data_IF_697497785809
#
_entry.id   IF_697497785809
#
_cell.length_a   1.000
_cell.length_b   1.000
_cell.length_c   1.000
_cell.angle_alpha   90.00
_cell.angle_beta   90.00
_cell.angle_gamma   90.00
#
_symmetry.space_group_name_H-M   'P 1'
#
loop_
_entity.id
_entity.type
_entity.pdbx_description
1 polymer ?
#
# COMPACT_ATOMS: atom_id res chain seq x y z
N UNK A 1 -6.77 -41.70 21.68
CA UNK A 1 -5.13 -40.69 20.38
C UNK A 1 -6.16 -39.74 19.95
N UNK A 2 -5.66 -38.48 20.61
CA UNK A 2 -6.59 -37.50 20.25
C UNK A 2 -5.23 -36.92 19.14
N UNK A 3 -5.46 -36.42 17.67
CA UNK A 3 -4.43 -35.93 16.49
C UNK A 3 -4.56 -34.38 16.94
N UNK A 4 -3.54 -34.02 17.45
CA UNK A 4 -3.49 -32.42 17.43
C UNK A 4 -3.03 -31.86 15.88
N UNK A 5 -3.78 -30.53 15.32
CA UNK A 5 -3.71 -30.18 14.32
C UNK A 5 -2.14 -29.33 14.10
N UNK A 6 -1.52 -29.85 13.61
CA UNK A 6 0.00 -29.01 13.80
C UNK A 6 -0.63 -27.79 12.81
N UNK A 7 -1.24 -27.02 13.27
CA UNK A 7 -1.47 -25.72 12.25
C UNK A 7 -0.35 -24.65 13.12
N UNK A 8 1.29 -24.95 12.24
CA UNK A 8 1.91 -24.20 12.12
C UNK A 8 1.83 -22.69 11.65
N UNK A 9 1.21 -21.84 12.66
CA UNK A 9 1.07 -19.98 12.32
C UNK A 9 2.30 -19.95 11.91
N UNK A 10 2.54 -19.83 10.32
CA UNK A 10 3.85 -18.84 10.22
C UNK A 10 3.29 -17.54 10.38
N UNK A 11 3.85 -17.02 12.15
CA UNK A 11 4.36 -15.67 12.54
C UNK A 11 5.40 -15.58 12.40
N UNK A 12 5.33 -14.26 11.32
CA UNK A 12 6.69 -13.24 11.15
C UNK A 12 7.14 -13.22 9.52
N UNK A 13 5.88 -13.53 8.36
CA UNK A 13 6.64 -12.28 7.06
C UNK A 13 6.09 -11.31 6.96
N UNK A 14 7.18 -10.27 7.49
CA UNK A 14 7.04 -8.67 7.70
C UNK A 14 7.33 -8.54 6.06
N UNK A 15 5.89 -8.25 5.37
CA UNK A 15 5.30 -8.52 4.21
C UNK A 15 6.76 -7.04 4.21
N UNK A 16 7.32 -6.15 2.97
CA UNK A 16 7.30 -5.45 2.57
C UNK A 16 6.76 -5.38 1.26
N UNK A 17 6.27 -4.16 0.82
CA UNK A 17 5.21 -3.61 -0.23
C UNK A 17 5.87 -2.11 -0.60
N UNK A 18 5.08 -2.30 -1.98
CA UNK A 18 5.43 -0.40 -2.62
C UNK A 18 4.15 -0.80 -3.75
N UNK A 19 3.38 -0.05 -3.43
CA UNK A 19 2.56 0.42 -4.88
C UNK A 19 2.49 1.80 -4.82
N UNK A 20 3.07 2.08 -6.11
CA UNK A 20 3.14 3.44 -6.74
C UNK A 20 2.51 3.48 -8.16
N UNK A 21 2.01 4.72 -8.44
CA UNK A 21 1.25 5.27 -9.46
C UNK A 21 2.38 6.59 -9.72
N UNK A 22 2.89 6.60 -10.42
CA UNK A 22 4.00 7.54 -11.47
C UNK A 22 3.42 8.46 -12.16
N UNK A 23 3.64 9.34 -12.68
CA UNK A 23 3.47 10.21 -13.58
C UNK A 23 3.32 11.50 -13.27
N UNK A 24 4.78 11.82 -14.04
CA UNK A 24 5.28 13.57 -13.62
C UNK A 24 4.48 14.29 -14.32
N UNK A 25 3.80 14.10 -15.77
CA UNK A 25 2.94 14.75 -16.36
C UNK A 25 2.30 15.07 -15.23
N UNK A 26 1.59 14.97 -14.31
CA UNK A 26 0.46 14.98 -13.08
C UNK A 26 1.23 16.03 -12.06
N UNK A 27 1.96 14.98 -12.11
CA UNK A 27 2.75 15.45 -10.47
C UNK A 27 4.31 15.35 -10.67
N UNK A 28 5.40 16.57 -9.90
CA UNK A 28 6.28 16.66 -10.45
C UNK A 28 7.34 16.15 -8.96
N UNK A 29 6.70 16.14 -8.05
CA UNK A 29 7.87 15.98 -6.69
C UNK A 29 7.40 14.61 -6.33
N UNK A 30 8.08 14.44 -5.27
CA UNK A 30 8.08 12.68 -4.90
C UNK A 30 8.45 11.42 -5.58
N UNK A 31 9.55 12.30 -6.64
CA UNK A 31 10.26 11.79 -8.21
C UNK A 31 8.90 11.24 -9.18
N UNK A 32 7.74 12.35 -9.05
CA UNK A 32 6.56 11.68 -9.97
C UNK A 32 5.62 10.80 -9.29
N UNK A 33 5.57 10.23 -8.30
CA UNK A 33 4.35 9.58 -7.45
C UNK A 33 3.84 10.41 -7.22
N UNK A 34 2.08 9.78 -7.71
CA UNK A 34 1.12 10.62 -7.82
C UNK A 34 0.31 10.18 -6.46
N UNK A 35 0.13 8.86 -6.87
CA UNK A 35 -0.43 8.38 -5.75
C UNK A 35 0.77 6.90 -5.27
N UNK A 36 0.76 6.70 -4.01
CA UNK A 36 1.33 4.99 -3.63
C UNK A 36 0.90 4.80 -2.03
N UNK A 37 1.44 3.38 -1.51
CA UNK A 37 1.21 2.91 -0.82
C UNK A 37 2.44 2.07 -0.31
N UNK A 38 3.37 2.23 0.68
CA UNK A 38 4.19 1.25 1.25
C UNK A 38 4.33 1.24 2.58
N UNK A 39 5.73 0.58 2.89
CA UNK A 39 5.72 0.44 4.64
C UNK A 39 7.85 0.84 4.65
N UNK A 40 8.22 0.95 3.53
CA UNK A 40 9.65 0.85 4.08
C UNK A 40 10.52 2.25 4.81
N UNK A 41 9.67 2.80 5.79
CA UNK A 41 9.63 3.83 7.04
C UNK A 41 9.27 2.82 8.33
N UNK A 42 8.92 1.77 7.85
CA UNK A 42 8.98 0.93 9.33
C UNK A 42 7.06 1.38 10.13
N UNK A 43 6.32 1.85 8.79
CA UNK A 43 4.92 2.11 9.12
C UNK A 43 4.26 2.13 8.04
N UNK A 44 3.08 1.84 8.02
CA UNK A 44 2.19 1.83 6.46
C UNK A 44 2.00 3.14 6.24
N UNK A 45 2.01 3.63 5.13
CA UNK A 45 1.56 4.85 4.98
C UNK A 45 1.64 4.86 4.08
N UNK A 46 0.28 6.12 3.16
CA UNK A 46 -0.03 6.72 1.47
C UNK A 46 1.02 7.62 1.61
N UNK A 47 1.41 7.59 0.09
CA UNK A 47 1.50 9.16 -0.53
C UNK A 47 0.74 9.18 -1.61
N UNK A 48 0.23 11.10 -1.22
CA UNK A 48 -0.45 11.26 -2.29
C UNK A 48 0.16 12.89 -2.53
N UNK A 49 0.59 12.74 -3.97
CA UNK A 49 0.43 14.53 -4.44
C UNK A 49 2.01 14.69 -3.50
N UNK A 50 3.09 13.63 -2.88
CA UNK A 50 4.02 14.10 -1.81
C UNK A 50 3.86 14.76 -0.71
N UNK A 51 2.39 14.35 0.11
CA UNK A 51 1.98 14.10 1.02
C UNK A 51 2.10 12.78 1.45
N UNK A 52 2.55 12.51 3.11
CA UNK A 52 2.85 11.20 3.57
C UNK A 52 1.86 11.10 4.34
N UNK A 53 0.98 10.19 5.05
CA UNK A 53 -0.37 10.07 5.70
C UNK A 53 -0.42 8.57 6.25
N UNK A 54 0.08 8.06 7.67
CA UNK A 54 0.11 7.14 8.29
C UNK A 54 -1.50 6.36 7.86
N UNK A 55 -1.40 5.62 7.33
CA UNK A 55 -2.65 4.12 7.61
C UNK A 55 -2.77 3.22 8.54
N UNK A 56 -3.70 2.73 8.72
CA UNK A 56 -4.30 1.56 9.42
C UNK A 56 -3.95 0.25 8.21
N UNK A 57 -3.04 -0.79 8.69
CA UNK A 57 -2.99 -1.95 7.67
C UNK A 57 -3.73 -2.98 8.39
N UNK A 58 -4.22 -3.56 7.62
CA UNK A 58 -5.05 -4.47 8.01
C UNK A 58 -4.94 -5.91 6.95
N UNK A 59 -4.56 -5.45 5.84
CA UNK A 59 -4.47 -7.16 4.71
C UNK A 59 -3.72 -6.52 3.65
N UNK A 60 -2.98 -7.04 2.80
CA UNK A 60 -2.51 -6.38 1.34
C UNK A 60 -3.61 -6.47 0.69
N UNK A 61 -4.40 -7.05 0.89
CA UNK A 61 -5.92 -6.68 -0.21
C UNK A 61 -6.47 -5.75 0.08
N UNK A 62 -6.71 -5.22 1.28
CA UNK A 62 -7.26 -4.05 1.70
C UNK A 62 -6.46 -2.97 1.30
N UNK A 63 -4.92 -3.01 1.31
CA UNK A 63 -4.01 -1.89 0.61
C UNK A 63 -4.16 -1.52 -1.13
N UNK A 64 -4.08 -3.05 -1.46
CA UNK A 64 -4.25 -3.15 -3.03
C UNK A 64 -5.84 -2.67 -3.22
N UNK A 65 -7.22 -2.64 -2.84
CA UNK A 65 -7.81 -2.13 -2.92
C UNK A 65 -8.13 -0.45 -2.87
N UNK A 66 -7.68 0.45 -1.51
CA UNK A 66 -7.31 1.68 -1.53
C UNK A 66 -6.56 1.89 -2.44
N UNK A 67 -5.85 1.49 -2.56
CA UNK A 67 -4.48 2.11 -4.14
C UNK A 67 -5.24 2.34 -5.58
N UNK A 68 -6.02 1.00 -5.46
CA UNK A 68 -7.05 1.46 -6.87
C UNK A 68 -7.92 2.10 -6.74
N UNK A 69 -8.77 2.41 -5.47
CA UNK A 69 -9.76 3.37 -5.84
C UNK A 69 -9.31 4.77 -5.82
N UNK A 70 -7.94 4.97 -5.26
CA UNK A 70 -7.37 6.29 -5.41
C UNK A 70 -7.03 6.51 -7.13
N UNK A 71 -6.00 5.61 -7.39
CA UNK A 71 -6.21 5.46 -8.99
C UNK A 71 -7.18 5.73 -9.52
N UNK A 72 -8.53 5.08 -9.55
CA UNK A 72 -9.66 5.46 -10.50
C UNK A 72 -9.96 6.64 -10.12
N UNK A 73 -9.98 7.73 -9.36
CA UNK A 73 -10.42 8.76 -8.78
C UNK A 73 -9.40 9.23 -9.69
N UNK A 74 -8.69 9.31 -9.85
CA UNK A 74 -7.24 10.45 -10.33
C UNK A 74 -7.58 10.02 -11.95
N UNK A 75 -8.23 8.86 -12.74
CA UNK A 75 -7.94 8.36 -13.86
C UNK A 75 -9.88 9.13 -14.43
N UNK A 76 -10.64 9.58 -13.51
CA UNK A 76 -11.94 9.68 -13.78
C UNK A 76 -11.60 11.37 -14.07
N UNK A 77 -10.92 12.15 -13.34
CA UNK A 77 -10.84 13.41 -13.40
C UNK A 77 -9.97 13.63 -15.32
N UNK A 78 -10.89 13.63 -15.96
CA UNK A 78 -10.86 14.06 -17.38
C UNK A 78 -10.40 16.28 -17.74
#
# INVERSE_FOLDING_TARGET
>A
MAAHPLFTAVYGLNLRYNLAYINRNVYQGDNGRVVGYDNAHGFHHRHFMGVVEPIDFTTFEDIEERFQADWLVLRSKK
#
